data_IF_807429629641
#
_entry.id   IF_807429629641
#
_cell.length_a   1.000
_cell.length_b   1.000
_cell.length_c   1.000
_cell.angle_alpha   90.00
_cell.angle_beta   90.00
_cell.angle_gamma   90.00
#
_symmetry.space_group_name_H-M   'P 1'
#
loop_
_entity.id
_entity.type
_entity.pdbx_description
1 polymer ?
#
# COMPACT_ATOMS: atom_id res chain seq x y z
N UNK A 1 20.44 15.35 -29.49
CA UNK A 1 21.52 15.65 -29.82
C UNK A 1 20.84 17.70 -29.52
N UNK A 2 21.94 18.11 -28.90
CA UNK A 2 21.98 19.62 -28.65
C UNK A 2 21.16 20.34 -27.72
N UNK A 3 21.86 21.29 -26.61
CA UNK A 3 22.85 21.72 -26.19
C UNK A 3 22.41 22.12 -24.60
N UNK A 4 23.41 22.10 -24.03
CA UNK A 4 23.28 22.97 -22.59
C UNK A 4 23.21 24.65 -22.56
N UNK A 5 22.38 25.02 -21.58
CA UNK A 5 23.14 26.22 -20.78
C UNK A 5 22.09 26.70 -19.64
N UNK A 6 22.46 26.67 -18.49
CA UNK A 6 21.99 27.08 -17.39
C UNK A 6 22.29 28.38 -17.28
N UNK A 7 21.44 29.28 -16.57
CA UNK A 7 21.59 31.00 -16.29
C UNK A 7 20.99 31.06 -14.87
N UNK A 8 21.91 32.00 -14.14
CA UNK A 8 22.28 32.43 -12.79
C UNK A 8 21.70 34.03 -12.27
N UNK A 9 20.49 34.75 -11.56
CA UNK A 9 20.63 36.14 -10.87
C UNK A 9 19.60 35.78 -10.22
N UNK A 10 21.01 36.16 -8.58
CA UNK A 10 21.57 37.46 -8.03
C UNK A 10 20.42 38.06 -8.05
N UNK A 11 19.98 38.11 -6.60
CA UNK A 11 19.37 39.16 -5.20
C UNK A 11 18.92 40.80 -5.73
N UNK A 12 18.50 41.13 -4.88
CA UNK A 12 17.74 42.84 -4.66
C UNK A 12 16.62 43.23 -4.04
N UNK A 13 16.94 43.64 -2.63
CA UNK A 13 16.19 43.76 -1.60
C UNK A 13 15.46 45.34 -1.77
N UNK A 14 14.16 45.85 -1.66
CA UNK A 14 13.65 47.44 -1.44
C UNK A 14 13.02 47.05 -0.35
N UNK A 15 13.45 48.32 1.09
CA UNK A 15 12.16 48.34 1.64
C UNK A 15 11.62 49.63 2.02
N UNK A 16 10.19 49.36 2.30
CA UNK A 16 8.77 50.46 2.31
C UNK A 16 8.64 51.02 4.14
N UNK A 17 8.77 51.69 4.70
CA UNK A 17 8.80 52.80 5.64
C UNK A 17 7.57 52.16 6.14
N UNK A 18 7.52 52.91 7.72
CA UNK A 18 6.43 53.02 8.29
C UNK A 18 5.48 54.61 8.27
N UNK A 19 4.03 54.27 8.50
CA UNK A 19 3.18 55.51 8.60
C UNK A 19 2.40 56.20 9.92
N UNK A 20 2.91 57.11 10.57
CA UNK A 20 2.17 57.15 11.52
C UNK A 20 1.52 58.58 11.43
N UNK A 21 0.26 58.76 12.03
CA UNK A 21 -0.81 59.50 12.12
C UNK A 21 -1.05 60.91 13.01
N UNK A 22 -1.06 62.32 12.36
CA UNK A 22 -2.16 63.01 12.72
C UNK A 22 -2.43 64.50 12.23
N UNK A 23 -3.48 64.18 11.42
CA UNK A 23 -4.41 65.76 11.53
C UNK A 23 -4.35 66.94 12.06
N UNK A 24 -5.33 67.78 11.13
CA UNK A 24 -5.45 68.86 11.19
C UNK A 24 -6.70 69.34 10.40
N UNK A 25 -7.55 70.22 10.64
CA UNK A 25 -9.52 69.84 10.29
C UNK A 25 -9.51 70.55 8.99
N UNK A 26 -10.72 70.59 8.55
CA UNK A 26 -11.42 70.52 7.24
C UNK A 26 -11.79 72.19 6.95
N UNK A 27 -11.64 72.46 5.81
CA UNK A 27 -13.11 73.36 5.30
C UNK A 27 -13.36 72.67 3.79
N UNK A 28 -14.55 73.35 4.09
CA UNK A 28 -15.40 73.03 2.77
C UNK A 28 -15.57 73.63 1.92
N UNK A 29 -16.06 73.04 0.34
CA UNK A 29 -16.30 73.86 -0.67
C UNK A 29 -17.00 73.12 -1.81
N UNK A 30 -17.94 72.75 -1.77
CA UNK A 30 -18.75 72.33 -3.04
C UNK A 30 -18.56 72.44 -4.39
N UNK A 31 -17.97 71.24 -5.01
CA UNK A 31 -18.05 71.75 -6.55
C UNK A 31 -18.41 70.06 -7.03
N UNK A 32 -19.60 69.91 -8.18
CA UNK A 32 -20.01 68.57 -8.48
C UNK A 32 -19.41 68.44 -10.11
N UNK A 33 -18.56 67.41 -10.08
CA UNK A 33 -18.15 66.86 -11.49
C UNK A 33 -18.39 65.72 -11.98
N UNK A 34 -18.77 65.56 -13.09
CA UNK A 34 -19.16 64.12 -13.49
C UNK A 34 -18.02 62.54 -13.75
N UNK A 35 -18.01 61.58 -13.03
CA UNK A 35 -16.67 60.97 -13.39
C UNK A 35 -17.00 60.01 -14.81
N UNK A 36 -16.14 60.01 -15.68
CA UNK A 36 -16.20 59.21 -16.90
C UNK A 36 -16.59 57.67 -16.91
N UNK A 37 -17.03 57.12 -17.73
CA UNK A 37 -16.45 55.35 -17.53
C UNK A 37 -15.76 54.36 -17.76
N UNK A 38 -16.24 53.43 -16.05
CA UNK A 38 -14.88 52.72 -15.71
C UNK A 38 -14.54 51.66 -17.00
N UNK A 39 -13.84 51.05 -17.72
CA UNK A 39 -13.69 50.80 -18.45
C UNK A 39 -13.35 49.09 -17.79
N UNK A 40 -13.97 48.10 -18.07
CA UNK A 40 -14.23 46.73 -17.25
C UNK A 40 -12.85 46.17 -18.21
N UNK A 41 -12.01 45.60 -17.14
CA UNK A 41 -10.94 44.93 -17.63
C UNK A 41 -11.42 43.62 -16.94
N UNK A 42 -11.08 42.84 -17.89
CA UNK A 42 -11.42 41.32 -17.40
C UNK A 42 -10.35 40.41 -16.98
N UNK A 43 -10.23 40.05 -15.88
CA UNK A 43 -9.13 39.46 -15.28
C UNK A 43 -8.77 37.61 -16.30
N UNK A 44 -7.74 37.05 -16.47
CA UNK A 44 -7.82 36.40 -16.91
C UNK A 44 -7.34 35.25 -15.87
N UNK A 45 -8.64 34.02 -15.66
CA UNK A 45 -8.51 33.40 -14.62
C UNK A 45 -7.29 32.37 -15.06
N UNK A 46 -6.42 32.33 -13.44
CA UNK A 46 -5.53 31.87 -13.41
C UNK A 46 -6.13 30.16 -12.63
N UNK A 47 -6.18 29.44 -13.66
CA UNK A 47 -6.73 27.69 -13.54
C UNK A 47 -5.36 27.57 -12.91
N UNK A 48 -4.89 27.31 -11.97
CA UNK A 48 -4.27 26.31 -10.66
C UNK A 48 -4.70 25.18 -11.38
N UNK A 49 -3.67 24.52 -12.09
CA UNK A 49 -4.30 22.92 -13.25
C UNK A 49 -3.21 21.99 -11.52
N UNK A 50 -4.49 21.57 -10.58
CA UNK A 50 -3.95 20.32 -9.70
C UNK A 50 -3.66 19.34 -10.49
N UNK A 51 -2.83 18.71 -10.20
CA UNK A 51 -2.03 17.64 -10.61
C UNK A 51 -3.08 16.20 -9.76
N UNK A 52 -4.63 15.83 -10.58
CA UNK A 52 -5.38 15.35 -10.55
C UNK A 52 -4.82 13.90 -10.17
N UNK A 53 -3.68 13.64 -9.02
CA UNK A 53 -3.65 12.01 -9.00
C UNK A 53 -5.15 11.08 -8.88
N UNK A 54 -5.24 10.18 -9.93
CA UNK A 54 -6.61 9.51 -9.81
C UNK A 54 -6.52 8.78 -8.77
N UNK A 55 -7.53 9.56 -7.64
CA UNK A 55 -7.80 9.00 -6.34
C UNK A 55 -9.34 7.74 -6.77
N UNK A 56 -8.21 6.19 -6.50
CA UNK A 56 -9.44 5.06 -6.49
C UNK A 56 -9.63 5.19 -4.73
N UNK A 57 -11.05 4.77 -4.68
CA UNK A 57 -11.30 4.35 -3.05
C UNK A 57 -12.51 3.62 -2.97
N UNK A 58 -12.82 2.92 -1.59
CA UNK A 58 -14.29 2.43 -1.33
C UNK A 58 -14.09 1.81 -0.08
N UNK A 59 -14.98 0.77 0.21
CA UNK A 59 -15.30 0.17 1.58
C UNK A 59 -15.04 -1.08 1.43
N UNK A 60 -14.24 -1.91 1.93
CA UNK A 60 -14.60 -3.32 2.26
C UNK A 60 -14.43 -4.46 3.42
N UNK A 61 -16.22 -4.10 3.82
CA UNK A 61 -16.89 -4.07 5.13
C UNK A 61 -16.33 -2.75 6.04
N UNK A 62 -15.86 -2.38 7.14
CA UNK A 62 -15.45 -1.38 7.23
C UNK A 62 -14.41 -0.79 7.39
N UNK A 63 -13.46 -1.53 6.16
CA UNK A 63 -12.06 -1.16 6.18
C UNK A 63 -12.11 -0.14 5.10
N UNK A 64 -11.76 1.26 5.09
CA UNK A 64 -11.67 1.57 3.66
C UNK A 64 -10.25 1.64 3.24
N UNK A 65 -10.24 1.60 1.67
CA UNK A 65 -8.90 1.70 1.31
C UNK A 65 -9.38 3.19 -0.15
N UNK A 66 -7.90 3.74 -0.15
CA UNK A 66 -7.52 4.53 -0.74
C UNK A 66 -6.12 4.34 -1.76
N UNK A 67 -6.57 4.62 -3.09
CA UNK A 67 -5.22 4.29 -4.19
C UNK A 67 -4.60 6.09 -4.23
N UNK A 68 -4.10 6.47 -3.93
CA UNK A 68 -3.18 7.90 -3.89
C UNK A 68 -1.91 7.70 -4.43
N UNK A 69 -1.12 8.71 -5.18
CA UNK A 69 -0.04 8.17 -5.97
C UNK A 69 0.62 6.99 -5.69
N UNK A 70 0.02 6.00 -5.77
CA UNK A 70 0.40 4.52 -6.00
C UNK A 70 1.09 4.20 -4.69
N UNK A 71 0.20 4.76 -3.78
CA UNK A 71 -0.21 4.19 -2.40
C UNK A 71 -1.60 3.50 -2.16
N UNK A 72 -1.30 2.19 -1.56
CA UNK A 72 -2.67 1.99 -1.15
C UNK A 72 -2.73 2.12 0.69
N UNK A 73 -3.81 3.18 0.58
CA UNK A 73 -4.25 3.11 2.00
C UNK A 73 -5.06 2.19 2.59
N UNK A 74 -4.76 1.41 4.05
CA UNK A 74 -5.80 0.82 4.43
C UNK A 74 -6.19 1.63 5.97
N UNK A 75 -7.80 1.83 5.97
CA UNK A 75 -7.99 2.08 6.90
C UNK A 75 -8.11 1.32 8.11
N UNK A 76 -8.02 1.13 10.12
CA UNK A 76 -8.59 0.54 10.67
C UNK A 76 -9.63 -0.25 10.35
N UNK A 77 -10.13 -1.18 10.49
CA UNK A 77 -11.63 -1.89 10.72
C UNK A 77 -11.67 -3.52 10.56
N UNK A 78 -12.94 -3.83 10.18
CA UNK A 78 -12.85 -5.40 10.21
C UNK A 78 -13.07 -6.17 8.63
N UNK A 79 -12.50 -6.71 8.30
CA UNK A 79 -12.76 -7.59 6.76
C UNK A 79 -14.41 -8.55 7.22
N UNK A 80 -15.52 -8.69 6.53
CA UNK A 80 -16.49 -9.27 6.95
C UNK A 80 -16.00 -10.61 6.69
N UNK A 81 -16.28 -11.98 7.36
CA UNK A 81 -16.28 -13.82 7.13
C UNK A 81 -17.28 -13.89 5.93
N UNK A 82 -17.23 -15.12 5.81
CA UNK A 82 -18.10 -15.68 5.23
C UNK A 82 -17.68 -17.09 5.78
N UNK A 83 -18.77 -17.92 6.78
CA UNK A 83 -18.00 -18.65 7.25
C UNK A 83 -17.94 -20.00 5.74
N UNK A 84 -18.63 -20.02 5.16
CA UNK A 84 -18.71 -20.99 3.76
C UNK A 84 -18.80 -20.05 2.51
N UNK A 85 -18.64 -18.87 2.05
CA UNK A 85 -18.78 -18.08 1.16
C UNK A 85 -17.01 -17.94 0.12
N UNK A 86 -17.63 -17.30 -1.36
CA UNK A 86 -16.32 -17.24 -1.41
C UNK A 86 -15.51 -16.46 -1.12
N UNK A 87 -14.23 -16.22 -1.79
CA UNK A 87 -12.91 -15.35 -0.76
C UNK A 87 -13.93 -14.28 -1.23
N UNK A 88 -12.70 -13.13 -0.35
CA UNK A 88 -13.35 -11.84 -0.48
C UNK A 88 -12.70 -11.39 -1.15
N UNK A 89 -13.26 -10.33 -2.12
CA UNK A 89 -13.01 -9.68 -3.10
C UNK A 89 -12.30 -8.40 -2.89
N UNK A 90 -11.21 -8.16 -2.81
CA UNK A 90 -10.18 -7.02 -2.97
C UNK A 90 -10.14 -6.52 -4.15
N UNK A 91 -10.58 -4.75 -4.02
CA UNK A 91 -10.79 -3.92 -4.95
C UNK A 91 -9.20 -3.51 -6.20
N UNK A 92 -8.45 -3.28 -5.08
CA UNK A 92 -6.94 -3.31 -4.95
C UNK A 92 -6.37 -4.15 -5.98
N UNK A 93 -6.68 -5.52 -5.67
CA UNK A 93 -5.54 -6.32 -6.49
C UNK A 93 -7.03 -6.66 -7.87
N UNK A 94 -7.45 -6.15 -8.04
CA UNK A 94 -8.33 -5.90 -9.66
C UNK A 94 -7.44 -5.97 -11.02
N UNK A 95 -7.61 -6.16 -12.07
CA UNK A 95 -6.75 -6.19 -13.06
C UNK A 95 -6.58 -4.54 -13.09
N UNK A 96 -7.34 -3.60 -13.40
CA UNK A 96 -7.25 -2.28 -13.34
C UNK A 96 -6.56 -1.26 -12.05
N UNK A 97 -6.09 -1.93 -10.91
CA UNK A 97 -5.39 -0.85 -9.62
C UNK A 97 -4.28 -2.20 -9.55
N UNK A 98 -4.29 -3.07 -9.34
CA UNK A 98 -3.17 -3.74 -8.74
C UNK A 98 -1.90 -2.92 -9.68
N UNK A 99 -1.90 -2.74 -10.78
CA UNK A 99 -0.55 -2.49 -11.55
C UNK A 99 -0.01 -0.99 -10.79
N UNK A 100 -0.87 -0.49 -10.15
CA UNK A 100 -0.98 1.19 -9.69
C UNK A 100 -0.63 0.99 -8.06
N UNK A 101 -0.35 -0.14 -7.50
CA UNK A 101 -0.25 -0.17 -6.52
C UNK A 101 1.25 -0.96 -6.36
N UNK A 102 2.00 0.82 -5.86
CA UNK A 102 3.58 0.47 -5.64
C UNK A 102 4.18 0.13 -4.24
N UNK A 103 3.00 0.82 -3.06
CA UNK A 103 3.41 0.44 -1.92
C UNK A 103 2.23 0.68 -1.09
N UNK A 104 1.89 -0.24 0.39
CA UNK A 104 0.82 0.18 1.03
C UNK A 104 0.99 0.53 2.76
N UNK A 105 0.19 1.45 3.09
CA UNK A 105 -0.17 1.98 4.10
C UNK A 105 -1.38 1.33 5.20
N UNK A 106 -1.04 0.36 6.78
CA UNK A 106 -1.90 0.19 7.08
C UNK A 106 -1.77 1.17 8.05
N UNK A 107 -3.22 1.85 8.01
CA UNK A 107 -3.10 3.18 8.88
C UNK A 107 -3.97 2.84 10.44
N UNK A 108 -4.20 2.08 10.34
CA UNK A 108 -4.97 1.47 12.07
C UNK A 108 -5.12 -0.43 11.62
N UNK A 109 -5.95 -0.59 12.91
CA UNK A 109 -5.90 -2.35 13.33
C UNK A 109 -7.08 -2.40 12.35
N UNK A 110 -6.89 -3.52 11.63
CA UNK A 110 -7.87 -4.55 10.78
C UNK A 110 -7.52 -5.75 11.36
N UNK A 111 -9.26 -6.11 11.47
CA UNK A 111 -9.13 -7.71 11.87
C UNK A 111 -9.53 -8.56 10.76
N UNK A 112 -8.91 -9.58 10.32
CA UNK A 112 -8.87 -10.78 9.63
C UNK A 112 -9.55 -12.05 10.20
N UNK A 113 -10.69 -12.22 10.21
CA UNK A 113 -11.84 -13.65 10.58
C UNK A 113 -11.69 -14.33 9.61
N UNK A 114 -11.34 -16.06 9.92
CA UNK A 114 -12.33 -16.69 9.28
C UNK A 114 -11.03 -16.65 7.83
N UNK A 115 -11.41 -16.50 6.49
CA UNK A 115 -11.42 -16.64 5.26
C UNK A 115 -10.71 -14.95 4.32
N UNK A 116 -11.02 -14.04 5.47
CA UNK A 116 -10.82 -12.99 5.41
C UNK A 116 -8.93 -12.75 4.97
N UNK A 117 -7.92 -13.61 5.02
CA UNK A 117 -6.88 -13.13 4.44
C UNK A 117 -6.80 -13.44 3.23
N UNK A 118 -7.89 -14.44 2.93
CA UNK A 118 -7.46 -15.16 1.35
C UNK A 118 -7.22 -14.09 0.46
N UNK A 119 -6.24 -13.67 -0.32
CA UNK A 119 -5.76 -12.72 -1.67
C UNK A 119 -5.61 -11.39 -1.33
N UNK A 120 -5.48 -11.22 0.15
CA UNK A 120 -5.96 -9.91 0.67
C UNK A 120 -4.59 -9.03 0.14
N UNK A 121 -3.39 -9.39 -0.38
CA UNK A 121 -2.36 -9.06 -0.54
C UNK A 121 -1.74 -9.18 -2.14
N UNK A 122 -2.75 -10.31 -3.08
CA UNK A 122 -2.66 -10.63 -4.10
C UNK A 122 -2.07 -9.83 -5.25
N UNK A 123 -1.32 -10.28 -5.78
CA UNK A 123 -1.06 -9.75 -7.43
C UNK A 123 -0.55 -8.41 -6.96
N UNK A 124 -0.02 -8.01 -6.28
CA UNK A 124 0.58 -6.65 -5.98
C UNK A 124 1.83 -6.06 -6.36
N UNK A 125 2.14 -6.75 -7.69
CA UNK A 125 3.14 -6.83 -8.75
C UNK A 125 4.63 -5.77 -8.51
N UNK A 126 4.33 -4.43 -8.21
CA UNK A 126 4.89 -3.17 -8.15
C UNK A 126 5.10 -2.85 -6.69
N UNK A 127 4.31 -3.41 -6.26
CA UNK A 127 4.51 -3.38 -4.31
C UNK A 127 5.77 -3.55 -3.90
N UNK A 128 6.66 -2.36 -3.49
CA UNK A 128 8.18 -2.74 -2.71
C UNK A 128 8.01 -2.97 -1.13
N UNK A 129 6.59 -2.45 -0.66
CA UNK A 129 6.99 -2.30 0.72
C UNK A 129 5.39 -2.19 1.15
N UNK A 130 5.48 -3.19 2.49
CA UNK A 130 3.96 -3.08 2.92
C UNK A 130 4.18 -2.53 4.97
N UNK A 131 3.81 -1.11 4.66
CA UNK A 131 3.79 -0.56 5.88
C UNK A 131 2.96 -1.33 7.08
N UNK A 132 3.59 -1.43 8.82
CA UNK A 132 2.15 -1.70 9.79
C UNK A 132 1.30 -3.39 9.55
N UNK A 133 2.48 -4.05 8.75
CA UNK A 133 1.80 -5.09 8.86
C UNK A 133 1.38 -5.67 10.07
N UNK A 134 1.77 -5.69 11.33
CA UNK A 134 1.81 -5.60 12.74
C UNK A 134 0.68 -5.42 12.83
N UNK A 135 -0.26 -4.36 12.12
CA UNK A 135 -1.88 -4.18 12.59
C UNK A 135 -3.05 -5.13 12.03
N UNK A 136 -2.30 -6.28 11.19
CA UNK A 136 -3.60 -7.20 10.83
C UNK A 136 -3.27 -8.10 11.85
N UNK A 137 -4.57 -8.20 12.51
CA UNK A 137 -5.24 -9.09 13.62
C UNK A 137 -5.51 -10.57 12.85
N UNK A 138 -4.37 -11.41 12.63
CA UNK A 138 -5.03 -12.85 12.08
C UNK A 138 -5.34 -13.77 13.27
N UNK A 139 -6.06 -13.40 14.41
CA UNK A 139 -5.70 -14.63 15.62
C UNK A 139 -6.67 -15.46 15.32
N UNK A 140 -8.24 -14.93 14.33
CA UNK A 140 -9.37 -15.93 14.20
C UNK A 140 -9.10 -16.09 12.81
N UNK A 141 -7.72 -16.28 11.85
CA UNK A 141 -7.50 -16.40 10.52
C UNK A 141 -7.94 -18.21 10.64
N UNK A 142 -8.67 -18.74 9.66
CA UNK A 142 -8.63 -20.44 9.70
C UNK A 142 -7.86 -20.62 7.84
N UNK A 143 -7.81 -19.83 7.05
CA UNK A 143 -7.73 -19.51 6.03
C UNK A 143 -6.57 -18.18 6.00
N UNK A 144 -5.57 -18.62 4.68
CA UNK A 144 -4.53 -17.54 4.30
C UNK A 144 -4.05 -17.61 3.49
N UNK A 145 -4.92 -18.48 2.13
CA UNK A 145 -4.20 -19.25 0.97
C UNK A 145 -4.02 -17.34 -0.33
N UNK A 146 -3.05 -17.66 -0.37
CA UNK A 146 -2.58 -17.20 -1.51
C UNK A 146 -2.52 -14.98 -1.22
N UNK A 147 -2.32 -15.17 0.23
CA UNK A 147 -2.61 -13.86 0.81
C UNK A 147 -1.23 -12.91 0.27
N UNK A 148 -0.04 -13.36 0.29
CA UNK A 148 0.93 -12.38 -1.05
C UNK A 148 1.37 -13.01 -2.05
N UNK A 149 0.47 -14.11 -3.08
CA UNK A 149 0.93 -14.71 -3.90
C UNK A 149 1.08 -13.48 -5.38
N UNK A 150 2.32 -13.83 -5.98
CA UNK A 150 2.85 -13.03 -7.09
C UNK A 150 3.01 -11.58 -6.48
N UNK A 151 3.51 -11.54 -5.44
CA UNK A 151 4.05 -10.07 -5.12
C UNK A 151 5.33 -9.76 -5.46
N UNK A 152 5.18 -9.69 -6.85
CA UNK A 152 7.32 -10.09 -7.73
C UNK A 152 8.03 -8.83 -7.21
N UNK A 153 7.57 -7.82 -6.46
CA UNK A 153 8.79 -6.88 -6.13
C UNK A 153 8.60 -6.50 -4.72
N UNK A 154 8.35 -7.66 -3.73
CA UNK A 154 8.67 -7.36 -2.42
C UNK A 154 9.98 -7.54 -2.36
N UNK A 155 10.72 -7.75 -1.18
CA UNK A 155 12.04 -7.88 -1.11
C UNK A 155 12.06 -8.62 0.57
N UNK A 156 11.34 -8.44 1.14
CA UNK A 156 11.43 -8.39 2.61
C UNK A 156 9.78 -8.39 3.07
N UNK A 157 9.46 -8.85 3.87
CA UNK A 157 8.23 -8.84 4.74
C UNK A 157 8.28 -9.25 6.22
N UNK A 158 7.77 -8.37 7.19
CA UNK A 158 7.63 -8.51 8.39
C UNK A 158 6.71 -9.35 9.01
N UNK A 159 6.33 -10.74 9.50
CA UNK A 159 5.32 -11.61 9.82
C UNK A 159 5.34 -11.92 11.49
N UNK A 160 5.95 -11.08 12.00
CA UNK A 160 6.30 -11.37 13.05
C UNK A 160 4.67 -11.42 14.68
N UNK A 161 4.33 -10.72 13.92
CA UNK A 161 2.61 -10.85 14.62
C UNK A 161 1.90 -11.57 14.00
N UNK A 162 1.50 -12.60 13.23
CA UNK A 162 0.61 -13.21 12.58
C UNK A 162 0.70 -14.70 13.82
N UNK A 163 -0.61 -14.75 13.61
CA UNK A 163 -1.42 -15.67 14.57
C UNK A 163 -1.94 -16.82 13.44
N UNK A 164 -1.29 -18.35 13.53
CA UNK A 164 -1.68 -19.06 12.66
C UNK A 164 -1.46 -20.63 13.28
N UNK A 165 -2.11 -20.32 14.25
CA UNK A 165 -2.67 -21.62 15.47
C UNK A 165 -4.35 -22.22 15.11
N UNK A 166 -4.80 -21.38 14.03
CA UNK A 166 -6.24 -21.39 13.91
C UNK A 166 -6.23 -21.60 11.93
N UNK A 167 -5.48 -21.25 11.43
CA UNK A 167 -5.19 -21.63 10.07
C UNK A 167 -4.96 -23.28 9.57
N UNK A 168 -5.78 -23.46 8.45
CA UNK A 168 -6.34 -24.61 8.10
C UNK A 168 -5.59 -24.69 6.44
N UNK A 169 -5.15 -23.77 5.92
CA UNK A 169 -5.19 -23.53 4.37
C UNK A 169 -4.17 -22.21 4.39
N UNK A 170 -3.27 -22.53 3.69
CA UNK A 170 -1.51 -21.63 3.38
C UNK A 170 -1.61 -22.20 1.97
N UNK A 171 -1.92 -22.48 0.91
CA UNK A 171 -1.54 -22.80 -0.30
C UNK A 171 -1.39 -21.61 -0.90
N UNK A 172 -0.47 -21.72 -1.69
CA UNK A 172 0.49 -20.52 -2.64
C UNK A 172 0.72 -19.51 -1.58
N UNK A 173 0.76 -18.96 -0.53
CA UNK A 173 0.51 -18.20 0.32
C UNK A 173 1.89 -16.97 0.24
N UNK A 174 3.11 -17.32 -0.27
CA UNK A 174 4.50 -16.38 -0.91
C UNK A 174 4.76 -17.38 -1.82
N UNK A 175 3.56 -17.97 -3.06
CA UNK A 175 4.13 -18.15 -4.46
C UNK A 175 4.32 -17.05 -5.41
N UNK A 176 5.64 -17.02 -5.94
CA UNK A 176 5.86 -15.94 -7.13
C UNK A 176 6.55 -15.18 -6.89
N UNK A 177 6.95 -14.65 -5.32
CA UNK A 177 7.87 -13.89 -4.55
C UNK A 177 8.91 -13.89 -4.76
N UNK A 178 8.88 -13.07 -6.48
CA UNK A 178 10.56 -13.71 -7.07
C UNK A 178 11.66 -12.77 -6.29
N UNK A 179 11.28 -11.70 -5.77
CA UNK A 179 12.53 -10.82 -5.05
C UNK A 179 12.40 -10.99 -4.03
N UNK A 180 11.44 -11.51 -2.86
CA UNK A 180 11.87 -12.20 -1.79
C UNK A 180 12.71 -12.60 -1.48
N UNK A 181 13.79 -11.96 -0.71
CA UNK A 181 15.00 -12.33 -0.33
C UNK A 181 15.26 -13.44 1.17
N UNK A 182 14.42 -13.09 2.02
CA UNK A 182 14.42 -13.69 3.18
C UNK A 182 13.23 -13.78 3.72
N UNK A 183 12.25 -14.45 4.46
CA UNK A 183 11.26 -14.82 5.24
C UNK A 183 11.65 -15.50 6.30
N UNK A 184 10.97 -14.97 7.81
CA UNK A 184 11.15 -15.86 8.98
C UNK A 184 9.40 -16.16 9.15
N UNK A 185 9.46 -17.55 9.13
CA UNK A 185 8.25 -18.50 9.29
C UNK A 185 8.65 -18.86 10.92
N UNK A 186 9.67 -18.87 11.24
CA UNK A 186 9.69 -19.50 12.66
C UNK A 186 8.90 -19.45 13.42
N UNK A 187 7.62 -18.57 13.73
CA UNK A 187 6.68 -18.36 14.39
C UNK A 187 5.27 -19.47 13.70
N UNK A 188 5.18 -19.50 12.50
CA UNK A 188 4.18 -20.35 12.19
C UNK A 188 3.86 -21.43 12.98
N UNK A 189 2.60 -21.51 14.24
CA UNK A 189 2.28 -22.91 14.19
C UNK A 189 1.34 -23.45 12.83
N UNK A 190 2.05 -24.55 12.45
CA UNK A 190 1.00 -24.99 11.28
C UNK A 190 0.47 -26.74 11.70
N UNK A 191 0.23 -26.92 12.92
CA UNK A 191 -0.06 -28.44 13.59
C UNK A 191 -1.60 -28.34 13.37
N UNK A 192 -2.39 -27.50 12.49
CA UNK A 192 -3.59 -27.30 12.18
C UNK A 192 -3.87 -27.43 10.57
N UNK A 193 -2.90 -26.92 9.91
CA UNK A 193 -2.55 -26.76 8.95
C UNK A 193 -2.88 -28.16 7.90
N UNK A 194 -3.48 -28.41 6.55
CA UNK A 194 -4.21 -29.77 5.81
C UNK A 194 -3.48 -28.82 4.64
N UNK A 195 -3.16 -27.68 4.47
CA UNK A 195 -2.93 -27.81 2.81
C UNK A 195 -1.83 -26.38 2.79
N UNK A 196 -0.89 -26.67 2.12
CA UNK A 196 0.21 -26.07 1.71
C UNK A 196 1.12 -25.96 0.65
N UNK A 197 0.32 -26.25 -0.36
CA UNK A 197 0.76 -26.53 -1.37
C UNK A 197 1.36 -25.54 -2.23
N UNK A 198 2.28 -25.50 -2.96
CA UNK A 198 2.91 -24.19 -3.82
C UNK A 198 3.41 -22.91 -2.70
N UNK A 199 2.95 -22.53 -1.47
CA UNK A 199 3.65 -21.97 -0.31
C UNK A 199 4.78 -20.97 -0.70
N UNK A 200 5.75 -21.71 -1.54
CA UNK A 200 7.17 -21.20 -1.49
C UNK A 200 7.12 -21.42 -3.06
N UNK A 201 6.62 -21.70 -3.57
CA UNK A 201 7.00 -21.69 -5.08
C UNK A 201 7.11 -20.42 -6.46
N UNK A 202 7.97 -20.88 -7.25
CA UNK A 202 9.20 -19.83 -7.86
C UNK A 202 9.27 -18.66 -7.20
N UNK A 203 9.85 -18.95 -6.18
CA UNK A 203 10.47 -17.82 -4.60
C UNK A 203 11.94 -17.54 -5.21
N UNK A 204 12.34 -16.96 -6.79
CA UNK A 204 13.61 -17.46 -7.13
C UNK A 204 14.61 -16.67 -6.40
N UNK A 205 14.86 -15.78 -5.57
CA UNK A 205 15.59 -15.02 -4.80
C UNK A 205 15.42 -15.69 -3.27
N UNK A 206 14.74 -16.48 -3.05
CA UNK A 206 13.65 -17.58 -1.31
C UNK A 206 15.48 -18.02 -1.38
N UNK A 207 16.49 -17.93 -0.79
CA UNK A 207 17.66 -18.94 -0.66
C UNK A 207 17.98 -19.39 0.02
N UNK A 208 17.36 -19.21 1.38
CA UNK A 208 17.54 -19.98 3.00
C UNK A 208 16.09 -19.66 3.63
N UNK A 209 15.09 -20.51 3.60
CA UNK A 209 14.20 -20.98 4.57
C UNK A 209 13.89 -22.34 5.68
N UNK A 210 13.90 -21.49 6.16
CA UNK A 210 13.50 -22.49 7.96
C UNK A 210 12.69 -22.75 8.44
N UNK A 211 12.00 -24.13 7.92
CA UNK A 211 10.92 -24.86 8.11
C UNK A 211 10.67 -25.77 9.08
N UNK A 212 11.74 -25.80 9.75
CA UNK A 212 11.86 -26.87 10.66
C UNK A 212 10.73 -27.11 11.95
N UNK A 213 9.73 -26.08 11.77
CA UNK A 213 8.72 -26.02 12.75
C UNK A 213 7.16 -26.06 11.91
N UNK A 214 7.60 -26.47 11.16
CA UNK A 214 5.87 -26.96 10.08
C UNK A 214 5.90 -28.52 10.34
N UNK A 215 4.53 -28.67 10.55
CA UNK A 215 4.15 -30.20 11.01
C UNK A 215 3.72 -30.59 9.33
N UNK A 216 5.03 -30.87 8.87
CA UNK A 216 5.23 -31.80 7.20
C UNK A 216 4.85 -33.09 7.22
N UNK A 217 3.97 -33.27 8.06
CA UNK A 217 3.75 -34.90 7.87
C UNK A 217 2.26 -35.04 7.13
N UNK A 218 1.32 -34.14 6.76
CA UNK A 218 0.30 -33.99 6.11
C UNK A 218 0.57 -34.47 4.37
N UNK A 219 1.62 -33.86 4.03
CA UNK A 219 1.83 -34.22 2.73
C UNK A 219 3.28 -33.86 1.83
N UNK A 220 4.25 -35.05 2.30
CA UNK A 220 5.66 -34.95 1.82
C UNK A 220 5.74 -35.13 0.10
N UNK A 221 4.98 -34.67 -0.67
CA UNK A 221 4.98 -34.71 -2.09
C UNK A 221 5.37 -33.46 -3.09
N UNK A 222 5.32 -32.64 -2.38
CA UNK A 222 4.88 -30.88 -3.03
C UNK A 222 5.31 -30.14 -2.80
N UNK A 223 6.07 -29.89 -1.90
CA UNK A 223 6.09 -28.71 -1.15
C UNK A 223 8.14 -28.13 -2.22
N UNK A 224 8.66 -29.54 -2.33
CA UNK A 224 9.48 -29.16 -3.26
C UNK A 224 9.81 -29.59 -5.08
N UNK A 225 8.43 -29.59 -5.71
CA UNK A 225 8.74 -29.77 -6.81
C UNK A 225 9.28 -28.57 -7.73
N UNK A 226 9.06 -27.39 -6.82
CA UNK A 226 9.29 -26.50 -8.38
C UNK A 226 11.01 -25.21 -7.78
N UNK A 227 11.49 -25.92 -6.54
CA UNK A 227 12.52 -25.25 -6.44
C UNK A 227 14.20 -26.06 -7.13
N UNK A 228 14.16 -26.10 -8.36
CA UNK A 228 15.32 -26.09 -8.89
C UNK A 228 16.73 -25.60 -8.60
N UNK A 229 17.11 -24.43 -7.79
CA UNK A 229 17.89 -24.10 -6.78
C UNK A 229 17.83 -24.35 -5.13
N UNK A 230 18.08 -25.45 -4.51
CA UNK A 230 19.47 -25.30 -3.93
C UNK A 230 19.44 -26.98 -3.04
N UNK A 231 20.60 -27.20 -2.63
CA UNK A 231 21.59 -27.98 -2.59
C UNK A 231 21.89 -27.70 -0.68
N UNK A 232 21.12 -28.98 -0.02
CA UNK A 232 21.12 -28.81 1.47
C UNK A 232 19.90 -28.78 2.31
N UNK A 233 18.80 -29.28 1.86
CA UNK A 233 17.61 -29.12 2.94
C UNK A 233 18.05 -30.44 3.94
N UNK A 234 18.69 -30.18 4.84
CA UNK A 234 19.06 -31.42 6.11
C UNK A 234 17.23 -31.56 6.73
N UNK A 235 16.39 -31.97 5.82
CA UNK A 235 15.64 -32.98 6.87
C UNK A 235 16.32 -34.31 7.75
N UNK A 236 15.67 -34.53 8.35
CA UNK A 236 16.02 -35.70 9.80
C UNK A 236 14.60 -36.19 9.91
#
# INVERSE_FOLDING_TARGET
MNQVKRALVMAGAALFGAVCFASFPTVTHAESTVSPPTVRATEPLGQTSEVSQDISSGEVGTVRWSIEDGTLKLSGGEIPTTSQGPAVSYPWSSDALYPLVTSVDIEGPIKLNGNAPVDFFFKLVNATNIKNLSDLDTSDATDMDSMFEDDNSLTSIDLSNFKTNKVISMDSMFSGDSALKSIDVSKFDTSQVKNMIEMFSLDSSLTTLDVSNFDTRVRLKTLFQANQNRRQVNAF
#
